data_IF_903268337301
#
_entry.id   IF_903268337301
#
_cell.length_a   1.000
_cell.length_b   1.000
_cell.length_c   1.000
_cell.angle_alpha   90.00
_cell.angle_beta   90.00
_cell.angle_gamma   90.00
#
_symmetry.space_group_name_H-M   'P 1'
#
loop_
_entity.id
_entity.type
_entity.pdbx_description
1 polymer ?
#
# COMPACT_ATOMS: atom_id res chain seq x y z
N UNK A 1 6.28 12.68 10.67
CA UNK A 1 5.80 12.00 10.83
C UNK A 1 6.42 10.32 10.17
N UNK A 2 6.22 9.74 10.80
CA UNK A 2 7.38 8.52 10.24
C UNK A 2 5.91 7.83 9.64
N UNK A 3 6.19 7.02 8.34
CA UNK A 3 5.88 6.30 7.39
C UNK A 3 6.71 5.08 7.43
N UNK A 4 6.45 4.13 8.36
CA UNK A 4 7.31 2.77 7.82
C UNK A 4 6.87 1.90 7.13
N UNK A 5 7.23 1.20 5.77
CA UNK A 5 7.24 0.18 4.69
C UNK A 5 7.16 -1.46 5.51
N UNK A 6 6.43 -1.84 5.30
CA UNK A 6 6.62 -3.21 5.77
C UNK A 6 6.35 -4.13 4.57
N UNK A 7 7.55 -4.92 4.39
CA UNK A 7 7.37 -6.27 3.63
C UNK A 7 5.93 -7.10 3.85
N UNK A 8 4.96 -7.28 3.81
CA UNK A 8 4.38 -7.84 4.07
C UNK A 8 4.22 -9.69 3.62
N UNK A 9 4.49 -10.02 4.76
CA UNK A 9 5.08 -11.54 4.20
C UNK A 9 3.83 -12.61 3.66
N UNK A 10 4.59 -13.30 2.80
CA UNK A 10 3.51 -14.14 1.81
C UNK A 10 3.70 -15.55 2.22
N UNK A 11 3.75 -15.77 4.16
CA UNK A 11 3.90 -17.25 4.31
C UNK A 11 2.48 -17.86 3.93
N UNK A 12 2.80 -19.16 3.54
CA UNK A 12 1.53 -19.66 3.68
C UNK A 12 0.65 -19.95 4.68
N UNK A 13 -0.74 -19.57 4.57
CA UNK A 13 -1.54 -19.52 5.52
C UNK A 13 -2.15 -18.23 6.08
N UNK A 14 -1.46 -17.50 5.74
CA UNK A 14 -1.38 -16.05 6.31
C UNK A 14 -2.42 -15.45 5.41
N UNK A 15 -3.49 -15.22 6.02
CA UNK A 15 -4.27 -14.71 5.43
C UNK A 15 -4.88 -13.36 5.32
N UNK A 16 -3.75 -12.76 6.37
CA UNK A 16 -4.71 -11.65 7.06
C UNK A 16 -3.46 -10.58 7.43
N UNK A 17 -3.38 -9.75 7.26
CA UNK A 17 -1.86 -9.28 7.67
C UNK A 17 -2.45 -7.74 8.65
N UNK A 18 -2.27 -7.78 9.58
CA UNK A 18 -2.58 -6.59 10.46
C UNK A 18 -1.07 -5.34 11.05
N UNK A 19 -1.02 -4.18 10.73
CA UNK A 19 -0.15 -3.61 11.18
C UNK A 19 -0.37 -2.31 11.82
N UNK A 20 0.51 -1.36 12.16
CA UNK A 20 0.21 -0.37 12.72
C UNK A 20 0.92 0.69 12.50
N UNK A 21 0.48 1.78 12.11
CA UNK A 21 1.05 2.52 11.26
C UNK A 21 0.33 4.09 12.49
N UNK A 22 1.29 5.08 13.15
CA UNK A 22 1.20 5.64 13.85
C UNK A 22 -0.31 5.86 14.55
N UNK A 23 -0.42 4.39 15.20
CA UNK A 23 -1.17 3.90 15.89
C UNK A 23 -2.69 3.76 15.88
N UNK A 24 -2.55 3.27 14.31
CA UNK A 24 -3.58 3.07 13.33
C UNK A 24 -3.70 1.55 13.19
N UNK A 25 -4.31 0.72 13.09
CA UNK A 25 -4.49 -0.59 13.10
C UNK A 25 -4.83 -0.73 11.43
N UNK A 26 -4.07 -0.83 10.56
CA UNK A 26 -4.68 -1.25 8.95
C UNK A 26 -4.18 -2.32 8.59
N UNK A 27 -4.94 -3.13 7.96
CA UNK A 27 -4.70 -4.30 7.39
C UNK A 27 -4.92 -4.70 6.17
N UNK A 28 -4.24 -6.08 5.68
CA UNK A 28 -3.88 -6.34 4.19
C UNK A 28 -4.89 -7.65 4.23
N UNK A 29 -5.35 -8.44 3.36
CA UNK A 29 -5.57 -9.68 3.41
C UNK A 29 -4.70 -9.97 2.56
N UNK A 30 -3.87 -10.10 1.79
CA UNK A 30 -2.90 -10.31 1.14
C UNK A 30 -3.39 -10.89 0.02
N UNK A 31 -4.19 -10.35 -1.13
CA UNK A 31 -4.93 -10.90 -1.87
C UNK A 31 -4.78 -9.54 -2.62
N UNK A 32 -4.24 -9.96 -4.21
CA UNK A 32 -3.84 -8.37 -5.15
C UNK A 32 -5.09 -8.03 -5.57
N UNK A 33 -5.16 -6.58 -5.63
CA UNK A 33 -6.69 -6.22 -5.90
C UNK A 33 -6.50 -5.67 -7.08
N UNK A 34 -5.48 -4.95 -7.63
CA UNK A 34 -5.55 -4.55 -8.78
C UNK A 34 -4.12 -4.55 -9.28
N UNK A 35 -3.35 -4.20 -10.74
CA UNK A 35 -2.46 -4.12 -11.12
C UNK A 35 -1.83 -2.90 -11.64
N UNK A 36 -1.52 -1.95 -10.77
CA UNK A 36 -0.86 -0.66 -11.41
C UNK A 36 0.51 -0.49 -12.51
N UNK A 37 0.59 0.52 -13.25
CA UNK A 37 1.42 0.54 -14.26
C UNK A 37 2.24 1.83 -13.20
N UNK A 38 3.78 1.85 -13.32
CA UNK A 38 4.68 2.80 -12.79
C UNK A 38 4.81 3.38 -13.98
N UNK A 39 4.77 5.07 -13.75
CA UNK A 39 4.69 5.98 -14.99
C UNK A 39 5.76 7.15 -14.40
N UNK A 40 6.18 7.15 -13.58
CA UNK A 40 7.67 7.85 -13.22
C UNK A 40 8.04 7.70 -12.25
N UNK A 41 9.32 7.29 -11.62
CA UNK A 41 10.38 7.15 -10.57
C UNK A 41 11.59 8.59 -10.31
N UNK A 42 11.34 8.90 -9.24
CA UNK A 42 11.77 10.08 -9.25
C UNK A 42 12.85 9.35 -7.74
N UNK A 43 14.47 10.24 -7.30
CA UNK A 43 14.98 9.40 -7.00
C UNK A 43 15.58 10.84 -5.82
N UNK A 44 15.48 10.64 -4.51
CA UNK A 44 15.64 11.81 -3.57
C UNK A 44 16.18 11.73 -2.42
N UNK A 45 17.58 11.82 -2.20
CA UNK A 45 18.52 11.34 -1.51
C UNK A 45 18.44 10.29 -0.64
N UNK A 46 18.81 9.52 -1.35
CA UNK A 46 18.13 7.85 -1.46
C UNK A 46 17.09 7.29 -0.95
N UNK A 47 15.91 8.06 -1.33
CA UNK A 47 14.23 7.75 -1.40
C UNK A 47 14.29 7.94 -2.95
N UNK A 48 12.93 7.16 -3.10
CA UNK A 48 12.17 7.33 -4.22
C UNK A 48 10.72 7.45 -4.55
N UNK A 49 10.57 8.92 -5.32
CA UNK A 49 8.96 8.44 -5.34
C UNK A 49 8.57 8.04 -6.33
N UNK A 50 7.36 7.02 -6.32
CA UNK A 50 7.07 6.29 -7.32
C UNK A 50 5.72 6.71 -8.15
N UNK A 51 5.77 7.11 -9.20
CA UNK A 51 4.38 7.48 -9.46
C UNK A 51 3.82 6.18 -9.94
N UNK A 52 2.50 5.86 -10.16
CA UNK A 52 1.88 4.65 -10.24
C UNK A 52 0.42 5.16 -10.72
N UNK A 53 -0.50 4.21 -12.46
CA UNK A 53 -1.39 4.98 -12.30
C UNK A 53 -2.29 3.76 -12.34
N UNK A 54 -2.98 3.39 -11.40
CA UNK A 54 -4.15 2.73 -11.09
C UNK A 54 -5.68 2.80 -11.27
N UNK A 55 -6.33 1.53 -11.30
CA UNK A 55 -7.50 1.98 -11.76
C UNK A 55 -9.04 2.07 -10.57
N UNK A 56 -7.88 2.79 -9.10
CA UNK A 56 -9.26 2.91 -8.05
C UNK A 56 -8.40 4.38 -7.48
N UNK A 57 -7.35 4.98 -8.43
CA UNK A 57 -7.15 6.34 -7.95
C UNK A 57 -7.98 6.94 -7.15
N UNK A 58 -9.11 7.50 -8.00
CA UNK A 58 -9.85 8.07 -7.69
C UNK A 58 -10.77 8.12 -6.26
N UNK A 59 -10.34 7.04 -5.91
CA UNK A 59 -11.26 6.33 -4.59
C UNK A 59 -10.20 6.67 -3.29
N UNK A 60 -8.82 7.30 -4.03
CA UNK A 60 -7.90 6.76 -2.57
C UNK A 60 -7.79 8.61 -2.10
N UNK A 61 -6.78 8.28 -1.15
CA UNK A 61 -6.86 9.48 -0.11
C UNK A 61 -5.66 9.76 0.46
N UNK A 62 -4.65 10.98 0.80
CA UNK A 62 -3.56 10.67 0.92
C UNK A 62 -3.50 10.12 2.41
N UNK A 63 -2.05 9.92 2.51
CA UNK A 63 -2.02 9.22 3.91
C UNK A 63 -2.69 7.65 3.84
N UNK A 64 -3.47 7.18 2.80
CA UNK A 64 -4.27 5.87 2.53
C UNK A 64 -2.65 5.13 2.36
N UNK A 65 -2.73 3.36 2.98
CA UNK A 65 -1.81 2.67 2.57
C UNK A 65 -2.16 1.87 1.90
N UNK A 66 -0.78 1.35 0.99
CA UNK A 66 -1.23 0.64 -0.23
C UNK A 66 -0.14 -0.32 -0.28
N UNK A 67 -0.41 -1.49 -0.68
CA UNK A 67 0.84 -2.24 -0.74
C UNK A 67 1.10 -3.12 -1.64
N UNK A 68 2.54 -2.70 -2.51
CA UNK A 68 2.99 -2.45 -3.85
C UNK A 68 3.58 -3.39 -3.97
N UNK A 69 3.61 -5.08 -4.65
CA UNK A 69 4.67 -5.86 -4.58
C UNK A 69 4.27 -6.77 -3.14
N UNK A 70 3.45 -6.43 -2.19
CA UNK A 70 3.73 -7.09 -0.73
C UNK A 70 4.42 -6.37 0.19
N UNK A 71 4.68 -4.87 -0.17
CA UNK A 71 5.29 -3.58 0.14
C UNK A 71 4.73 -2.60 0.72
N UNK A 72 4.25 -2.31 2.43
CA UNK A 72 2.77 -1.30 2.40
C UNK A 72 3.48 0.47 2.46
N UNK A 73 3.25 1.01 1.89
CA UNK A 73 3.84 2.33 0.97
C UNK A 73 2.26 3.07 1.50
N UNK A 74 2.93 4.75 1.63
CA UNK A 74 1.93 5.38 1.75
C UNK A 74 1.87 6.17 0.81
N UNK A 75 0.46 7.03 0.30
CA UNK A 75 0.12 7.95 -0.90
C UNK A 75 0.38 9.29 -0.12
N UNK A 76 1.15 10.13 -0.80
CA UNK A 76 1.31 11.21 -0.60
C UNK A 76 1.38 11.88 -1.43
N UNK A 77 0.61 11.81 -2.91
CA UNK A 77 0.19 12.50 -3.70
C UNK A 77 -0.80 12.08 -4.81
N UNK A 78 -1.52 12.91 -5.10
CA UNK A 78 -3.00 12.17 -6.02
C UNK A 78 -2.92 13.03 -6.84
N UNK A 79 -3.39 12.52 -8.05
CA UNK A 79 -3.61 13.18 -8.87
C UNK A 79 -3.89 12.70 -9.94
N UNK A 80 -5.23 11.58 -10.02
CA UNK A 80 -6.11 11.06 -10.15
C UNK A 80 -6.09 11.07 -12.45
N UNK A 81 -5.85 9.60 -12.62
CA UNK A 81 -5.65 8.39 -12.33
C UNK A 81 -3.98 8.22 -11.82
N UNK A 82 -3.34 8.87 -11.39
CA UNK A 82 -2.26 8.70 -10.71
C UNK A 82 -2.12 8.74 -9.49
N UNK A 83 -1.24 8.40 -8.72
CA UNK A 83 -0.81 8.27 -7.06
C UNK A 83 0.78 8.30 -6.96
N UNK A 84 1.00 8.85 -6.12
CA UNK A 84 2.50 8.84 -5.86
C UNK A 84 2.79 8.44 -4.22
N UNK A 85 3.60 7.52 -4.08
CA UNK A 85 4.30 6.93 -2.93
C UNK A 85 5.63 7.11 -2.80
N UNK A 86 6.22 7.43 -1.47
CA UNK A 86 7.83 7.43 -1.67
C UNK A 86 8.11 6.01 -0.38
N UNK A 87 9.06 5.35 -1.37
CA UNK A 87 10.14 4.40 -0.44
C UNK A 87 11.10 5.04 -0.11
N UNK A 88 11.51 4.62 1.02
CA UNK A 88 12.50 5.38 1.62
C UNK A 88 13.78 4.22 1.63
N UNK A 89 15.05 5.09 1.61
CA UNK A 89 15.87 3.94 1.37
C UNK A 89 15.88 2.31 2.46
N UNK A 90 15.77 2.21 3.09
CA UNK A 90 16.08 1.37 3.84
C UNK A 90 14.65 0.08 3.00
N UNK A 91 13.83 0.56 3.01
CA UNK A 91 12.86 -0.41 2.49
C UNK A 91 13.10 -0.74 0.86
N UNK A 92 13.99 0.36 -0.01
CA UNK A 92 14.36 -0.21 -1.52
C UNK A 92 15.37 -1.62 -0.94
N UNK A 93 16.17 -0.97 0.18
CA UNK A 93 17.67 -2.20 0.66
C UNK A 93 17.13 -3.67 0.35
N UNK A 94 15.65 -3.47 1.21
CA UNK A 94 15.16 -4.59 1.42
C UNK A 94 14.06 -5.49 0.60
N UNK A 95 13.77 -4.70 -0.06
CA UNK A 95 12.90 -5.37 -1.40
C UNK A 95 13.34 -4.29 -2.44
N UNK A 96 12.45 -5.06 -3.57
CA UNK A 96 12.58 -4.99 -4.74
C UNK A 96 12.11 -3.90 -5.52
N UNK A 97 11.63 -3.14 -4.70
CA UNK A 97 11.12 -2.12 -5.27
C UNK A 97 11.81 -0.77 -6.20
N UNK A 98 13.41 -1.15 -5.64
CA UNK A 98 14.27 -0.53 -6.30
C UNK A 98 14.66 -0.57 -7.84
N UNK A 99 14.12 -1.56 -7.97
CA UNK A 99 14.47 -1.96 -9.23
C UNK A 99 13.04 -1.39 -10.41
N UNK A 100 12.29 -1.18 -10.00
CA UNK A 100 10.90 -0.55 -10.72
C UNK A 100 11.04 0.54 -11.84
N UNK A 101 10.75 0.06 -13.12
CA UNK A 101 11.03 1.68 -14.00
C UNK A 101 9.81 1.98 -14.27
N UNK A 102 10.09 2.99 -15.03
CA UNK A 102 8.51 3.54 -15.81
C UNK A 102 8.34 1.85 -16.85
N UNK A 103 6.95 2.05 -16.81
CA UNK A 103 6.41 0.84 -17.54
C UNK A 103 6.39 -0.34 -17.15
N UNK A 104 7.05 -0.84 -15.82
CA UNK A 104 6.79 -2.13 -15.27
C UNK A 104 5.23 -1.88 -14.00
N UNK A 105 4.73 -3.33 -14.55
CA UNK A 105 3.76 -3.34 -13.50
C UNK A 105 3.91 -3.72 -12.09
N UNK A 106 2.89 -3.51 -11.23
CA UNK A 106 3.02 -3.36 -9.87
C UNK A 106 1.52 -4.45 -8.86
N UNK A 107 1.94 -5.04 -8.08
CA UNK A 107 0.41 -5.71 -7.84
C UNK A 107 0.19 -4.90 -6.70
N UNK A 108 -1.08 -4.48 -6.67
CA UNK A 108 -1.63 -3.70 -5.58
C UNK A 108 -2.59 -4.30 -4.80
N UNK A 109 -2.61 -3.52 -3.32
CA UNK A 109 -4.03 -4.15 -2.51
C UNK A 109 -4.09 -2.81 -1.51
N UNK A 110 -4.92 -2.21 -1.60
CA UNK A 110 -5.17 -1.19 -0.55
C UNK A 110 -5.63 -1.97 0.57
N UNK A 111 -5.81 -1.08 1.64
CA UNK A 111 -5.57 -1.46 3.20
C UNK A 111 -7.00 -1.32 3.24
N UNK A 112 -7.19 -2.02 4.43
CA UNK A 112 -8.50 -1.82 5.02
C UNK A 112 -8.47 -1.23 6.86
N UNK A 113 -9.01 -0.31 6.53
CA UNK A 113 -9.33 0.34 8.07
C UNK A 113 -10.24 -0.16 8.69
N UNK A 114 -9.74 -0.24 10.75
CA UNK A 114 -11.25 -0.86 11.38
C UNK A 114 -12.62 0.40 10.64
N UNK A 115 -11.93 1.49 10.62
CA UNK A 115 -13.23 2.70 10.74
C UNK A 115 -14.15 2.03 9.08
N UNK A 116 -13.20 2.04 8.27
CA UNK A 116 -13.35 1.74 7.00
C UNK A 116 -14.20 0.63 7.15
N UNK A 117 -14.39 -0.48 7.80
CA UNK A 117 -14.88 -1.77 8.01
C UNK A 117 -16.53 -1.37 8.40
N UNK A 118 -16.69 0.10 9.29
CA UNK A 118 -18.00 -0.07 9.81
C UNK A 118 -18.91 0.77 8.84
N UNK A 119 -18.12 1.37 7.89
CA UNK A 119 -18.99 2.02 7.00
C UNK A 119 -19.53 0.81 5.93
N UNK A 120 -19.55 -0.05 5.81
CA UNK A 120 -19.88 -1.12 4.93
C UNK A 120 -20.52 -2.16 5.37
N UNK A 121 -21.02 -3.27 4.83
CA UNK A 121 -21.02 -4.42 5.34
C UNK A 121 -20.70 -5.61 5.22
N UNK A 122 -19.20 -4.96 5.32
CA UNK A 122 -18.32 -5.87 5.86
C UNK A 122 -18.08 -5.72 6.90
N UNK A 123 -18.51 -4.87 7.78
CA UNK A 123 -18.23 -5.25 9.09
C UNK A 123 -18.62 -6.14 9.90
N UNK A 124 -19.84 -6.41 9.41
CA UNK A 124 -20.78 -6.85 10.63
C UNK A 124 -19.93 -8.87 10.62
N UNK A 125 -19.08 -9.13 9.83
CA UNK A 125 -18.26 -10.51 10.06
C UNK A 125 -16.26 -10.28 10.30
N UNK A 126 -16.40 -8.62 10.03
CA UNK A 126 -15.04 -8.70 10.45
C UNK A 126 -14.55 -8.12 12.11
N UNK A 127 -15.73 -7.11 12.32
CA UNK A 127 -15.45 -6.88 13.29
C UNK A 127 -15.41 -7.65 14.46
N UNK A 128 -16.47 -8.31 14.54
CA UNK A 128 -17.01 -9.12 15.59
C UNK A 128 -15.54 -10.29 15.50
N UNK A 129 -14.89 -10.84 14.44
CA UNK A 129 -14.00 -11.66 14.37
C UNK A 129 -12.55 -11.03 15.21
N UNK A 130 -12.78 -9.48 14.88
CA UNK A 130 -11.16 -9.11 15.79
C UNK A 130 -11.15 -9.35 17.34
N UNK A 131 -12.72 -9.72 17.46
CA UNK A 131 -12.95 -9.21 18.88
C UNK A 131 -12.25 -10.49 19.68
#
# INVERSE_FOLDING_TARGET
MSVVAVLLGVASGIKRLELYINQTKIMFSGIVEATGRVVAVREDQGNKHITIEAPFTNELRIDQSIAHNGVCLTVVELDAPRYTVTAIHETLVKSNLGELQPGDLVNLERSMRPDALLDGHIVQGHVDQTA
#
